data_IF_672941510501
#
_entry.id   IF_672941510501
#
_cell.length_a   1.000
_cell.length_b   1.000
_cell.length_c   1.000
_cell.angle_alpha   90.00
_cell.angle_beta   90.00
_cell.angle_gamma   90.00
#
_symmetry.space_group_name_H-M   'P 1'
#
loop_
_entity.id
_entity.type
_entity.pdbx_description
1 polymer ?
#
# COMPACT_ATOMS: atom_id res chain seq x y z
N UNK A 1 -21.71 8.38 -0.60
CA UNK A 1 -21.16 8.09 -1.88
C UNK A 1 -19.84 8.24 -2.11
N UNK A 2 -18.83 8.87 -0.97
CA UNK A 2 -17.81 9.55 -1.17
C UNK A 2 -16.49 8.19 -0.63
N UNK A 3 -17.31 7.19 -0.02
CA UNK A 3 -15.89 6.35 0.86
C UNK A 3 -15.58 5.36 -0.41
N UNK A 4 -16.46 5.10 -0.92
CA UNK A 4 -15.72 4.42 -2.22
C UNK A 4 -14.66 4.52 -2.89
N UNK A 5 -15.17 5.90 -3.42
CA UNK A 5 -13.65 6.60 -4.52
C UNK A 5 -12.46 7.00 -3.57
N UNK A 6 -12.48 6.81 -2.16
CA UNK A 6 -11.46 7.27 -1.26
C UNK A 6 -10.26 6.23 -1.25
N UNK A 7 -11.05 4.88 -1.21
CA UNK A 7 -10.42 3.74 -0.98
C UNK A 7 -10.14 3.09 -2.22
N UNK A 8 -10.89 3.40 -3.50
CA UNK A 8 -10.53 3.27 -4.54
C UNK A 8 -8.57 4.08 -5.00
N UNK A 9 -8.76 5.25 -4.52
CA UNK A 9 -7.77 5.83 -4.52
C UNK A 9 -6.54 5.21 -3.76
N UNK A 10 -6.89 4.75 -2.41
CA UNK A 10 -5.70 4.62 -1.61
C UNK A 10 -5.30 3.20 -2.46
N UNK A 11 -5.76 2.25 -2.72
CA UNK A 11 -5.73 1.00 -3.43
C UNK A 11 -4.40 1.43 -4.58
N UNK A 12 -5.45 2.65 -5.87
CA UNK A 12 -4.61 2.55 -6.66
C UNK A 12 -2.94 3.60 -6.37
N UNK A 13 -2.85 3.88 -5.25
CA UNK A 13 -1.39 4.86 -4.95
C UNK A 13 -0.81 3.75 -4.16
N UNK A 14 -1.12 2.23 -3.75
CA UNK A 14 -0.83 1.30 -3.58
C UNK A 14 0.21 0.52 -4.51
N UNK A 15 -0.64 0.27 -5.14
CA UNK A 15 -0.41 -0.35 -6.38
C UNK A 15 0.67 0.19 -7.20
N UNK A 16 0.56 1.59 -7.18
CA UNK A 16 1.65 2.22 -8.35
C UNK A 16 3.17 2.29 -7.19
N UNK A 17 2.87 2.16 -6.05
CA UNK A 17 4.33 1.95 -4.93
C UNK A 17 4.57 0.61 -5.09
N UNK A 18 3.86 -0.21 -5.44
CA UNK A 18 4.54 -1.98 -5.47
C UNK A 18 5.06 -1.78 -6.67
N UNK A 19 4.35 -1.63 -7.47
CA UNK A 19 5.03 -1.49 -9.10
C UNK A 19 6.28 -0.78 -9.83
N UNK A 20 6.59 0.32 -8.83
CA UNK A 20 8.08 0.86 -8.62
C UNK A 20 8.93 0.37 -7.98
N UNK A 21 8.30 -0.33 -6.96
CA UNK A 21 9.53 -1.10 -6.10
C UNK A 21 10.02 -2.69 -6.97
N UNK A 22 8.81 -3.17 -7.88
CA UNK A 22 9.06 -4.05 -8.18
C UNK A 22 10.09 -3.80 -9.32
N UNK A 23 9.55 -2.74 -10.06
CA UNK A 23 10.66 -2.32 -11.51
C UNK A 23 12.11 -2.11 -11.02
N UNK A 24 12.50 -1.06 -9.83
CA UNK A 24 13.33 -0.58 -9.06
C UNK A 24 13.90 -2.19 -8.91
N UNK A 25 13.62 -2.94 -8.35
CA UNK A 25 14.66 -4.27 -7.99
C UNK A 25 14.41 -5.02 -8.97
N UNK A 26 13.93 -5.16 -9.61
CA UNK A 26 13.97 -5.90 -11.21
C UNK A 26 15.36 -5.53 -12.01
N UNK A 27 15.03 -3.93 -12.11
CA UNK A 27 16.44 -3.53 -13.10
C UNK A 27 17.89 -3.39 -11.77
N UNK A 28 17.54 -3.68 -10.74
CA UNK A 28 18.62 -4.20 -9.93
C UNK A 28 19.41 -5.20 -10.32
N UNK A 29 18.27 -6.48 -10.13
CA UNK A 29 18.89 -7.55 -10.14
C UNK A 29 19.21 -8.10 -11.24
N UNK A 30 18.64 -7.62 -12.59
CA UNK A 30 19.58 -7.91 -13.97
C UNK A 30 20.50 -7.18 -14.26
N UNK A 31 20.91 -5.96 -13.17
CA UNK A 31 22.33 -5.49 -13.39
C UNK A 31 23.33 -6.08 -13.09
N UNK A 32 23.39 -6.90 -11.89
CA UNK A 32 24.15 -7.55 -10.85
C UNK A 32 24.24 -8.51 -10.93
N UNK A 33 23.39 -9.46 -11.74
CA UNK A 33 22.80 -10.84 -12.02
C UNK A 33 22.68 -11.80 -10.54
N UNK A 34 22.09 -10.58 -9.66
CA UNK A 34 21.62 -10.90 -8.30
C UNK A 34 20.00 -11.34 -7.84
N UNK A 35 19.98 -12.47 -7.76
CA UNK A 35 18.54 -12.89 -7.41
C UNK A 35 17.70 -12.53 -6.29
N UNK A 36 18.81 -12.07 -5.05
CA UNK A 36 18.46 -11.66 -4.17
C UNK A 36 17.81 -10.56 -4.03
N UNK A 37 18.31 -9.39 -4.75
CA UNK A 37 17.86 -7.84 -5.07
C UNK A 37 16.45 -8.11 -4.89
N UNK A 38 16.10 -8.27 -6.13
CA UNK A 38 14.60 -8.86 -6.57
C UNK A 38 13.55 -9.02 -5.26
N UNK A 39 14.05 -10.35 -4.96
CA UNK A 39 13.17 -10.79 -3.70
C UNK A 39 12.91 -9.71 -2.50
N UNK A 40 13.90 -8.78 -2.05
CA UNK A 40 14.34 -7.96 -1.36
C UNK A 40 13.25 -7.17 -1.68
N UNK A 41 13.25 -6.34 -2.44
CA UNK A 41 12.80 -5.46 -2.95
C UNK A 41 11.08 -5.71 -3.50
N UNK A 42 10.61 -7.12 -3.94
CA UNK A 42 9.36 -7.73 -3.76
C UNK A 42 9.06 -7.27 -2.39
N UNK A 43 9.68 -8.08 -1.20
CA UNK A 43 9.14 -8.22 0.10
C UNK A 43 9.00 -6.22 0.90
N UNK A 44 9.90 -5.63 0.63
CA UNK A 44 9.79 -4.34 0.70
C UNK A 44 8.71 -3.23 -0.24
N UNK A 45 8.22 -3.98 -1.32
CA UNK A 45 7.35 -3.23 -1.90
C UNK A 45 5.98 -3.63 -1.40
N UNK A 46 5.71 -4.68 -1.16
CA UNK A 46 4.28 -5.12 -0.43
C UNK A 46 4.48 -4.43 1.25
N UNK A 47 5.72 -4.55 1.38
CA UNK A 47 5.36 -3.63 3.17
C UNK A 47 5.10 -2.03 2.81
N UNK A 48 5.26 -1.62 2.03
CA UNK A 48 5.23 -0.30 1.71
C UNK A 48 3.89 0.07 1.24
N UNK A 49 3.39 -1.10 0.62
CA UNK A 49 2.44 -0.69 -0.10
C UNK A 49 1.11 -0.96 1.16
N UNK A 50 1.60 -1.58 1.99
CA UNK A 50 0.90 -1.97 3.00
C UNK A 50 0.22 -0.89 4.05
N UNK A 51 1.54 -0.12 4.29
CA UNK A 51 1.92 1.00 5.17
C UNK A 51 0.77 2.10 3.82
N UNK A 52 0.84 2.09 2.59
CA UNK A 52 0.10 3.39 2.47
C UNK A 52 -0.98 2.92 2.48
N UNK A 53 -1.86 2.09 2.46
CA UNK A 53 -2.91 1.55 2.23
C UNK A 53 -3.32 1.75 3.13
N UNK A 54 -2.56 1.16 4.83
CA UNK A 54 -2.98 1.53 5.95
C UNK A 54 -3.16 3.06 6.32
N UNK A 55 -2.80 4.00 6.09
CA UNK A 55 -2.29 4.84 5.91
C UNK A 55 -3.59 6.16 5.04
N UNK A 56 -3.93 5.79 3.79
CA UNK A 56 -4.89 6.30 3.40
C UNK A 56 -6.01 5.57 3.12
N UNK A 57 -6.35 4.28 3.90
CA UNK A 57 -7.85 3.79 4.38
C UNK A 57 -8.25 4.79 4.99
N UNK A 58 -9.97 5.63 4.99
CA UNK A 58 -10.96 6.13 5.64
C UNK A 58 -10.39 5.30 7.11
N UNK A 59 -10.19 6.14 8.26
CA UNK A 59 -10.08 5.56 9.77
C UNK A 59 -11.57 5.66 9.56
N UNK A 60 -12.35 4.16 9.86
CA UNK A 60 -13.48 4.16 10.72
C UNK A 60 -13.82 5.30 11.61
N UNK A 61 -14.62 6.44 11.45
CA UNK A 61 -14.46 7.60 12.44
C UNK A 61 -14.57 6.86 13.76
N UNK A 62 -13.52 7.72 14.63
CA UNK A 62 -14.18 7.28 16.20
C UNK A 62 -15.18 8.35 16.64
N UNK A 63 -16.37 8.76 16.17
CA UNK A 63 -17.46 8.24 16.33
C UNK A 63 -18.31 7.64 16.65
N UNK A 64 -17.98 6.33 17.32
CA UNK A 64 -18.26 6.55 18.42
C UNK A 64 -20.09 7.20 18.36
N UNK A 65 -20.59 6.56 17.95
CA UNK A 65 -21.89 6.96 17.92
C UNK A 65 -21.98 6.20 19.73
N UNK A 66 -21.70 7.18 20.54
CA UNK A 66 -22.64 6.29 22.16
C UNK A 66 -23.94 5.94 21.45
N UNK A 67 -24.45 4.38 22.22
CA UNK A 67 -25.42 4.38 22.18
C UNK A 67 -26.06 5.83 22.66
N UNK A 68 -27.58 6.09 22.08
CA UNK A 68 -28.48 6.86 23.09
C UNK A 68 -28.98 6.17 23.74
N UNK A 69 -28.34 6.39 24.92
CA UNK A 69 -29.32 6.03 26.43
C UNK A 69 -29.84 7.56 26.86
N UNK A 70 -30.96 7.46 27.01
CA UNK A 70 -32.57 8.25 27.62
C UNK A 70 -32.59 9.44 27.22
#
# INVERSE_FOLDING_TARGET
MSDSQQSRNAIIKALIVFVMAVFVGGYIGLQHSDAIAPIVFVALGVFFAWIVYRTNRPKPDASGTAPSEQ
#
